data_IF_814316840617
#
_entry.id   IF_814316840617
#
_cell.length_a   1.000
_cell.length_b   1.000
_cell.length_c   1.000
_cell.angle_alpha   90.00
_cell.angle_beta   90.00
_cell.angle_gamma   90.00
#
_symmetry.space_group_name_H-M   'P 1'
#
loop_
_entity.id
_entity.type
_entity.pdbx_description
1 polymer ?
#
# COMPACT_ATOMS: atom_id res chain seq x y z
N UNK A 1 -21.27 27.19 26.96
CA UNK A 1 -21.13 27.25 28.34
C UNK A 1 -21.30 25.92 29.19
N UNK A 2 -20.81 25.10 29.65
CA UNK A 2 -20.70 24.82 30.95
C UNK A 2 -21.73 23.22 31.02
N UNK A 3 -21.24 22.15 30.79
CA UNK A 3 -20.72 21.67 32.08
C UNK A 3 -21.65 21.13 33.16
N UNK A 4 -21.99 20.52 32.87
CA UNK A 4 -23.09 19.13 34.92
C UNK A 4 -22.79 17.95 33.70
N UNK A 5 -21.75 16.75 34.73
CA UNK A 5 -21.32 16.57 35.52
C UNK A 5 -22.34 16.17 36.93
N UNK A 6 -22.37 14.92 36.78
CA UNK A 6 -22.59 14.04 38.43
C UNK A 6 -23.42 12.36 37.97
N UNK A 7 -23.28 11.28 38.63
CA UNK A 7 -22.08 11.14 39.67
C UNK A 7 -22.19 9.85 39.69
N UNK A 8 -21.08 8.98 40.26
CA UNK A 8 -21.45 7.80 41.28
C UNK A 8 -21.59 5.87 40.49
N UNK A 9 -20.24 5.71 40.42
CA UNK A 9 -19.36 5.00 41.26
C UNK A 9 -20.18 3.51 41.48
N UNK A 10 -19.60 2.64 41.58
CA UNK A 10 -19.33 1.39 42.05
C UNK A 10 -18.20 0.08 41.17
N UNK A 11 -17.21 0.39 42.62
CA UNK A 11 -16.09 -0.67 42.45
C UNK A 11 -16.11 -1.99 42.77
N UNK A 12 -14.89 -2.60 43.15
CA UNK A 12 -14.86 -4.06 42.85
C UNK A 12 -15.23 -5.20 42.04
N UNK A 13 -14.63 -5.97 41.47
CA UNK A 13 -13.45 -7.33 41.97
C UNK A 13 -12.42 -7.39 40.91
N UNK A 14 -11.51 -7.64 41.53
CA UNK A 14 -10.26 -8.11 41.15
C UNK A 14 -10.40 -9.57 41.15
N UNK A 15 -10.61 -10.64 40.49
CA UNK A 15 -9.96 -11.87 40.51
C UNK A 15 -8.64 -11.79 39.56
N UNK A 16 -7.62 -11.94 39.89
CA UNK A 16 -6.38 -13.15 39.26
C UNK A 16 -6.45 -14.48 39.36
N UNK A 17 -6.84 -15.14 38.27
CA UNK A 17 -5.91 -16.52 38.23
C UNK A 17 -5.37 -16.82 37.60
N UNK A 18 -4.60 -17.49 38.96
CA UNK A 18 -2.90 -17.70 38.84
C UNK A 18 -2.86 -19.03 37.70
N UNK A 19 -2.21 -18.65 36.66
CA UNK A 19 -1.91 -20.40 36.02
C UNK A 19 -0.93 -20.50 37.12
N UNK A 20 -0.59 -21.73 37.63
CA UNK A 20 0.89 -22.65 37.80
C UNK A 20 1.05 -23.16 36.96
N UNK A 21 2.58 -22.58 36.21
CA UNK A 21 3.43 -23.19 35.78
C UNK A 21 4.29 -24.24 36.59
N UNK A 22 3.74 -25.73 36.13
CA UNK A 22 4.66 -27.08 36.31
C UNK A 22 4.78 -27.91 35.16
N UNK A 23 6.05 -28.48 35.46
CA UNK A 23 6.73 -30.06 34.46
C UNK A 23 6.89 -29.99 33.16
N UNK A 24 8.50 -29.27 32.95
CA UNK A 24 9.08 -30.38 32.01
C UNK A 24 8.18 -31.63 31.04
N UNK A 25 8.49 -32.30 29.78
CA UNK A 25 8.36 -32.93 29.03
C UNK A 25 9.20 -32.62 27.90
N UNK A 26 10.49 -32.73 27.71
CA UNK A 26 10.93 -32.42 26.01
C UNK A 26 10.50 -33.69 25.47
N UNK A 27 9.64 -33.96 24.01
CA UNK A 27 9.60 -34.96 22.93
C UNK A 27 9.19 -34.17 21.92
N UNK A 28 9.80 -34.59 20.89
CA UNK A 28 10.07 -34.88 19.15
C UNK A 28 8.71 -33.81 18.26
N UNK A 29 9.68 -33.32 17.28
CA UNK A 29 9.84 -33.27 15.74
C UNK A 29 8.41 -33.56 15.01
N UNK A 30 7.89 -32.36 14.61
CA UNK A 30 7.32 -32.47 12.93
C UNK A 30 5.77 -32.73 13.23
N UNK A 31 4.89 -31.63 12.79
CA UNK A 31 3.89 -31.40 12.46
C UNK A 31 3.39 -29.96 12.21
N UNK A 32 2.88 -29.35 11.27
CA UNK A 32 2.03 -27.88 10.81
C UNK A 32 3.09 -26.31 10.62
N UNK A 33 3.77 -26.75 9.75
CA UNK A 33 3.87 -26.11 8.72
C UNK A 33 2.78 -25.75 7.79
N UNK A 34 1.49 -25.72 8.50
CA UNK A 34 0.66 -25.38 7.39
C UNK A 34 -0.08 -23.88 8.19
N UNK A 35 -0.84 -23.01 7.40
CA UNK A 35 -1.77 -22.07 8.07
C UNK A 35 -0.83 -20.70 8.97
N UNK A 36 -0.41 -19.97 8.12
CA UNK A 36 -0.41 -18.55 8.31
C UNK A 36 -0.27 -17.71 7.09
N UNK A 37 -0.98 -17.77 5.91
CA UNK A 37 -1.94 -17.05 4.94
C UNK A 37 -3.09 -16.95 4.91
N UNK A 38 -3.58 -16.42 6.09
CA UNK A 38 -5.13 -16.00 6.11
C UNK A 38 -5.24 -15.10 6.98
N UNK A 39 -4.47 -14.08 6.84
CA UNK A 39 -4.78 -12.93 7.55
C UNK A 39 -4.18 -11.44 6.70
N UNK A 40 -4.07 -11.76 5.36
CA UNK A 40 -3.77 -10.10 4.96
C UNK A 40 -4.99 -9.44 4.92
N UNK A 41 -4.89 -8.73 5.95
CA UNK A 41 -5.64 -7.76 6.48
C UNK A 41 -6.32 -7.05 4.53
N UNK A 42 -7.69 -6.95 4.73
CA UNK A 42 -8.57 -6.55 3.98
C UNK A 42 -7.90 -5.29 3.17
N UNK A 43 -7.35 -4.51 4.34
CA UNK A 43 -6.83 -2.88 3.73
C UNK A 43 -5.43 -3.19 2.77
N UNK A 44 -4.70 -3.90 3.30
CA UNK A 44 -3.39 -4.26 2.52
C UNK A 44 -3.83 -4.69 0.94
N UNK A 45 -4.82 -5.66 1.09
CA UNK A 45 -5.21 -6.04 -0.55
C UNK A 45 -5.56 -5.06 -1.00
N UNK A 46 -6.70 -4.02 -0.52
CA UNK A 46 -6.80 -2.50 -1.68
C UNK A 46 -5.39 -1.88 -1.93
N UNK A 47 -4.71 -1.99 -0.73
CA UNK A 47 -3.24 -0.98 -1.45
C UNK A 47 -2.57 -1.59 -2.89
N UNK A 48 -3.06 -2.76 -2.74
CA UNK A 48 -1.97 -3.56 -3.87
C UNK A 48 -3.07 -2.73 -5.44
N UNK A 49 -4.09 -2.20 -5.72
CA UNK A 49 -4.73 -2.58 -6.87
C UNK A 49 -4.56 -1.15 -7.58
N UNK A 50 -3.98 -0.08 -6.21
CA UNK A 50 -3.61 1.61 -6.81
C UNK A 50 -1.97 1.95 -6.84
N UNK A 51 -1.11 0.72 -7.28
CA UNK A 51 0.17 1.19 -7.59
C UNK A 51 0.24 1.99 -9.04
N UNK A 52 0.36 3.32 -8.44
CA UNK A 52 1.21 3.99 -9.28
C UNK A 52 2.55 3.82 -10.09
N UNK A 53 2.67 4.58 -10.90
CA UNK A 53 3.96 4.12 -11.61
C UNK A 53 5.26 3.82 -10.84
N UNK A 54 6.04 3.15 -11.10
CA UNK A 54 7.08 3.30 -10.47
C UNK A 54 8.05 2.84 -11.66
N UNK A 55 9.57 3.13 -10.84
CA UNK A 55 10.16 2.95 -12.10
C UNK A 55 10.64 1.41 -12.27
N UNK A 56 10.55 0.32 -11.77
CA UNK A 56 10.41 -1.33 -11.72
C UNK A 56 9.42 -1.07 -13.33
N UNK A 57 8.51 -0.55 -13.72
CA UNK A 57 7.59 -0.55 -14.20
C UNK A 57 7.76 0.27 -16.20
N UNK A 58 8.62 0.69 -15.84
CA UNK A 58 9.55 1.50 -17.15
C UNK A 58 10.82 0.46 -17.44
N UNK A 59 11.15 -0.17 -16.69
CA UNK A 59 12.63 -0.80 -16.44
C UNK A 59 12.55 -1.78 -18.38
N UNK A 60 11.49 -1.84 -18.24
CA UNK A 60 11.51 -3.33 -19.48
C UNK A 60 10.70 -2.54 -20.85
N UNK A 61 10.92 -1.43 -21.27
CA UNK A 61 10.33 -0.86 -22.04
C UNK A 61 11.47 -0.23 -23.16
N UNK A 62 13.05 -0.25 -22.54
CA UNK A 62 13.78 -0.48 -23.85
C UNK A 62 14.21 1.45 -24.03
N UNK A 63 13.68 2.32 -23.13
CA UNK A 63 13.45 3.51 -22.58
C UNK A 63 15.43 4.06 -23.60
N UNK A 64 14.94 5.25 -24.34
CA UNK A 64 16.10 6.34 -24.63
C UNK A 64 16.83 6.77 -23.14
N UNK A 65 18.20 7.50 -23.45
CA UNK A 65 18.45 7.81 -22.18
C UNK A 65 17.51 9.45 -21.83
N UNK A 66 17.16 10.37 -23.49
CA UNK A 66 16.32 11.20 -22.65
C UNK A 66 15.21 10.90 -22.20
N UNK A 67 14.26 10.02 -22.20
CA UNK A 67 13.26 9.14 -22.37
C UNK A 67 13.57 8.72 -20.62
N UNK A 68 14.64 8.10 -20.50
CA UNK A 68 14.84 7.97 -18.64
C UNK A 68 15.15 9.23 -17.82
N UNK A 69 16.27 10.27 -18.89
CA UNK A 69 16.06 11.31 -17.58
C UNK A 69 14.51 11.66 -17.30
N UNK A 70 13.32 11.95 -18.75
CA UNK A 70 11.94 12.69 -18.18
C UNK A 70 11.42 12.06 -17.42
N UNK A 71 11.58 10.53 -17.54
CA UNK A 71 10.62 9.98 -16.65
C UNK A 71 11.48 9.80 -15.42
N UNK A 72 12.68 9.71 -14.95
CA UNK A 72 13.00 10.03 -13.18
C UNK A 72 12.70 11.59 -12.98
N UNK A 73 12.56 12.60 -14.06
CA UNK A 73 12.19 13.99 -13.36
C UNK A 73 10.28 13.84 -12.95
N UNK A 74 10.01 12.99 -13.77
CA UNK A 74 8.73 13.15 -12.97
C UNK A 74 8.41 12.15 -12.18
N UNK A 75 8.94 11.07 -12.34
CA UNK A 75 8.65 10.11 -10.71
C UNK A 75 8.97 10.68 -9.71
N UNK A 76 10.39 11.87 -9.77
CA UNK A 76 10.93 12.67 -8.84
C UNK A 76 9.84 13.64 -8.08
N UNK A 77 9.53 14.41 -9.29
CA UNK A 77 8.39 15.29 -8.86
C UNK A 77 6.68 14.55 -8.25
N UNK A 78 6.56 13.51 -8.92
CA UNK A 78 4.94 12.96 -8.22
C UNK A 78 5.96 12.42 -7.31
N UNK A 79 7.23 11.84 -6.89
CA UNK A 79 6.59 11.52 -5.14
C UNK A 79 7.22 12.82 -4.01
N UNK A 80 7.73 13.42 -4.57
CA UNK A 80 7.46 14.93 -3.47
C UNK A 80 6.37 15.49 -3.56
N UNK A 81 5.21 15.04 -4.72
CA UNK A 81 4.15 16.31 -4.33
C UNK A 81 3.04 14.75 -3.28
N UNK A 82 3.23 13.65 -4.13
CA UNK A 82 2.84 12.94 -2.79
C UNK A 82 2.79 13.07 -1.31
N UNK A 83 4.66 13.22 -1.31
CA UNK A 83 5.03 13.96 -0.04
C UNK A 83 3.89 14.87 0.89
N UNK A 84 3.84 15.97 0.04
CA UNK A 84 3.60 16.80 0.46
C UNK A 84 2.05 16.91 0.66
N UNK A 85 1.03 16.11 0.05
CA UNK A 85 -0.39 15.59 -0.08
C UNK A 85 -0.64 14.64 1.47
N UNK A 86 0.86 14.43 1.49
CA UNK A 86 0.34 13.13 2.88
C UNK A 86 0.52 13.79 4.41
N UNK A 87 1.92 14.88 3.89
CA UNK A 87 1.51 15.92 5.52
C UNK A 87 0.78 17.05 5.20
N UNK A 88 0.39 17.10 4.37
CA UNK A 88 -0.83 18.76 4.51
C UNK A 88 -1.81 17.87 5.70
N UNK A 89 -1.75 19.07 6.86
CA UNK A 89 -2.37 18.61 7.81
C UNK A 89 -4.00 19.44 7.55
N UNK A 90 -4.01 20.18 6.37
CA UNK A 90 -5.65 20.47 6.11
C UNK A 90 -6.18 19.68 5.52
N UNK A 91 -5.69 18.67 5.13
CA UNK A 91 -6.82 17.57 4.01
C UNK A 91 -7.37 16.72 4.88
N UNK A 92 -8.53 16.12 4.77
CA UNK A 92 -9.00 14.78 5.75
C UNK A 92 -8.59 13.56 4.58
N UNK A 93 -8.74 12.70 5.17
CA UNK A 93 -8.00 11.55 4.27
C UNK A 93 -8.59 10.83 3.11
N UNK A 94 -9.90 11.10 3.19
CA UNK A 94 -10.50 11.02 1.81
C UNK A 94 -10.04 12.08 0.61
N UNK A 95 -9.74 13.46 1.01
CA UNK A 95 -9.46 14.43 -0.02
C UNK A 95 -8.00 14.32 -0.81
N UNK A 96 -6.99 13.69 0.69
CA UNK A 96 -5.59 13.20 0.35
C UNK A 96 -5.85 11.62 -0.58
N UNK A 97 -6.57 10.87 -0.41
CA UNK A 97 -6.78 9.79 -1.26
C UNK A 97 -7.56 9.94 -2.80
N UNK A 98 -8.49 11.21 -3.04
CA UNK A 98 -8.73 11.54 -3.98
C UNK A 98 -7.67 12.74 -5.02
N UNK A 99 -6.49 13.29 -3.94
CA UNK A 99 -5.58 14.05 -4.62
C UNK A 99 -4.21 13.11 -5.02
N UNK A 100 -3.74 11.96 -4.50
CA UNK A 100 -2.89 10.87 -4.72
C UNK A 100 -3.38 10.33 -6.16
N UNK A 101 -4.53 9.91 -6.15
CA UNK A 101 -4.99 9.42 -7.44
C UNK A 101 -4.92 9.93 -8.49
N UNK A 102 -5.12 11.60 -8.39
CA UNK A 102 -5.06 12.81 -9.40
C UNK A 102 -3.69 12.61 -9.60
N UNK A 103 -2.58 12.87 -9.06
CA UNK A 103 -1.21 12.78 -8.99
C UNK A 103 -0.93 11.21 -9.50
N UNK A 104 -1.55 10.45 -9.81
CA UNK A 104 -0.63 9.09 -10.17
C UNK A 104 -1.62 9.08 -11.71
N UNK A 105 -2.39 9.54 -11.90
CA UNK A 105 -3.49 9.37 -13.76
C UNK A 105 -2.68 10.95 -13.93
N UNK A 106 -2.03 11.87 -13.41
CA UNK A 106 -1.10 13.08 -14.07
C UNK A 106 0.02 12.31 -14.72
N UNK A 107 0.74 11.57 -13.14
CA UNK A 107 1.95 10.98 -13.69
C UNK A 107 1.77 9.98 -15.27
N UNK A 108 1.17 8.76 -15.21
CA UNK A 108 0.68 7.69 -15.69
C UNK A 108 0.78 8.61 -17.49
N UNK A 109 -0.25 9.77 -17.54
CA UNK A 109 -0.46 10.38 -18.59
C UNK A 109 0.98 11.14 -19.17
N UNK A 110 1.73 11.88 -18.43
CA UNK A 110 2.93 12.47 -18.54
C UNK A 110 3.83 11.38 -19.31
N UNK A 111 4.59 10.16 -19.06
CA UNK A 111 4.70 8.68 -19.22
C UNK A 111 4.24 8.64 -20.16
N UNK A 112 2.82 8.14 -20.50
CA UNK A 112 2.34 7.66 -22.01
C UNK A 112 2.45 8.98 -22.62
N UNK A 113 3.01 9.62 -22.40
CA UNK A 113 2.80 10.96 -23.58
C UNK A 113 4.36 11.17 -24.47
N UNK A 114 5.31 10.59 -23.52
CA UNK A 114 6.68 10.60 -24.13
C UNK A 114 7.14 9.29 -24.35
N UNK A 115 6.25 8.22 -25.19
CA UNK A 115 6.74 6.74 -25.31
C UNK A 115 6.01 6.50 -26.61
N UNK A 116 6.96 5.67 -27.48
CA UNK A 116 6.49 5.09 -28.87
C UNK A 116 5.63 4.57 -28.64
N UNK A 117 4.62 4.47 -30.29
CA UNK A 117 3.49 3.42 -30.16
C UNK A 117 3.59 2.08 -30.22
N UNK A 118 5.08 1.61 -30.45
CA UNK A 118 5.79 0.39 -29.80
C UNK A 118 5.48 -0.23 -28.30
N UNK A 119 6.11 0.74 -27.87
CA UNK A 119 6.82 0.92 -26.00
C UNK A 119 5.24 0.55 -25.78
N UNK A 120 4.01 1.77 -26.05
CA UNK A 120 2.87 1.53 -25.67
C UNK A 120 1.89 0.40 -25.51
N UNK A 121 2.53 -0.71 -26.60
CA UNK A 121 1.93 -1.85 -26.98
C UNK A 121 3.05 -2.79 -26.11
N UNK A 122 3.87 -2.54 -25.81
CA UNK A 122 4.38 -3.85 -25.00
C UNK A 122 3.73 -3.98 -23.58
N UNK A 123 3.86 -2.42 -23.15
CA UNK A 123 2.89 -2.06 -21.66
C UNK A 123 1.77 -3.28 -21.70
N UNK A 124 0.93 -2.68 -22.73
CA UNK A 124 -0.69 -2.87 -23.01
C UNK A 124 -0.36 -4.54 -22.74
N UNK A 125 0.49 -5.10 -23.93
CA UNK A 125 -0.11 -6.75 -23.31
C UNK A 125 1.31 -7.57 -22.72
N UNK A 126 1.92 -6.82 -22.06
CA UNK A 126 2.26 -6.96 -20.18
C UNK A 126 0.83 -6.86 -19.04
N UNK A 127 0.42 -5.73 -19.65
CA UNK A 127 -0.57 -5.55 -18.67
C UNK A 127 -1.81 -7.01 -18.50
N UNK A 128 -2.13 -7.25 -19.67
CA UNK A 128 -3.00 -8.16 -20.22
C UNK A 128 -2.49 -9.67 -19.49
N UNK A 129 -1.25 -10.20 -20.25
CA UNK A 129 -0.49 -11.32 -19.33
C UNK A 129 -0.67 -11.41 -18.00
N UNK A 130 -0.34 -10.64 -17.65
CA UNK A 130 -0.50 -9.94 -15.90
C UNK A 130 -1.99 -10.45 -15.39
N UNK A 131 -3.31 -10.05 -15.87
CA UNK A 131 -4.61 -10.38 -15.61
C UNK A 131 -4.90 -11.61 -15.64
N UNK A 132 -4.04 -12.47 -16.91
CA UNK A 132 -4.31 -13.71 -17.50
C UNK A 132 -4.00 -14.65 -16.24
N UNK A 133 -2.85 -14.67 -16.37
CA UNK A 133 -1.82 -15.50 -15.14
C UNK A 133 -1.96 -15.76 -13.86
N UNK A 134 -2.75 -15.19 -13.93
CA UNK A 134 -3.53 -15.13 -11.91
C UNK A 134 -4.80 -16.42 -11.75
N UNK A 135 -5.35 -16.81 -12.65
CA UNK A 135 -5.99 -17.75 -12.31
C UNK A 135 -5.30 -19.08 -12.06
#
# INVERSE_FOLDING_TARGET
>A
MKKIMLLISCILIIAITSNAQDSTAKKTKKEKVQNHVQNMDSTQKQNLKDRGITKENLKDLDLSEDQKKQADNILTDTKKSKEKIKNDASLSDSQKEEKLKEIDKDAKNKINAMLTPEQKQKIKKKKEKSKTGGQ
#
